data_IF_186825444788
#
_entry.id   IF_186825444788
#
_cell.length_a   1.000
_cell.length_b   1.000
_cell.length_c   1.000
_cell.angle_alpha   90.00
_cell.angle_beta   90.00
_cell.angle_gamma   90.00
#
_symmetry.space_group_name_H-M   'P 1'
#
loop_
_entity.id
_entity.type
_entity.pdbx_description
1 polymer ?
#
# COMPACT_ATOMS: atom_id res chain seq x y z
N UNK A 1 15.31 13.75 41.75
CA UNK A 1 15.76 13.34 40.18
C UNK A 1 16.22 11.61 40.48
N UNK A 2 15.21 10.50 40.31
CA UNK A 2 15.85 9.13 40.65
C UNK A 2 16.57 8.32 39.97
N UNK A 3 17.37 8.31 40.25
CA UNK A 3 18.76 7.70 39.52
C UNK A 3 18.54 6.53 38.11
N UNK A 4 17.26 6.21 38.74
CA UNK A 4 16.49 5.20 37.67
C UNK A 4 16.24 5.76 36.32
N UNK A 5 15.94 7.26 36.03
CA UNK A 5 15.61 7.80 35.24
C UNK A 5 16.85 8.08 33.98
N UNK A 6 18.01 7.68 35.02
CA UNK A 6 19.12 8.21 33.90
C UNK A 6 19.57 6.43 33.31
N UNK A 7 19.12 5.66 33.96
CA UNK A 7 19.67 4.84 33.48
C UNK A 7 19.05 4.33 31.84
N UNK A 8 17.44 4.60 32.16
CA UNK A 8 16.59 4.17 30.83
C UNK A 8 16.61 5.42 29.80
N UNK A 9 17.03 6.64 29.98
CA UNK A 9 17.16 7.55 29.07
C UNK A 9 18.49 7.32 28.35
N UNK A 10 19.86 6.37 28.83
CA UNK A 10 21.27 6.43 28.18
C UNK A 10 20.98 4.96 27.29
N UNK A 11 19.83 4.30 27.38
CA UNK A 11 19.51 3.11 26.20
C UNK A 11 19.50 3.71 24.87
N UNK A 12 18.96 4.62 24.08
CA UNK A 12 18.84 4.88 23.54
C UNK A 12 20.21 5.42 22.35
N UNK A 13 20.63 5.92 22.98
CA UNK A 13 22.63 6.54 22.36
C UNK A 13 23.02 5.63 22.50
N UNK A 14 22.92 4.33 23.75
CA UNK A 14 24.05 3.06 23.65
C UNK A 14 23.52 2.18 22.04
N UNK A 15 22.31 2.20 21.28
CA UNK A 15 22.15 1.90 20.36
C UNK A 15 22.42 2.14 19.45
N UNK A 16 22.43 3.55 18.98
CA UNK A 16 23.15 4.70 17.91
C UNK A 16 24.54 4.54 18.22
N UNK A 17 25.25 3.61 19.18
CA UNK A 17 26.70 3.64 19.40
C UNK A 17 27.17 2.52 19.18
N UNK A 18 26.34 1.37 19.00
CA UNK A 18 26.72 -0.09 18.57
C UNK A 18 26.18 -0.05 17.32
N UNK A 19 25.14 0.34 16.72
CA UNK A 19 24.68 0.61 15.20
C UNK A 19 26.09 0.88 14.60
N UNK A 20 26.25 2.12 14.56
CA UNK A 20 27.60 2.64 13.75
C UNK A 20 28.64 1.58 13.61
N UNK A 21 29.50 1.46 15.21
CA UNK A 21 30.51 0.05 15.05
C UNK A 21 29.43 -1.25 14.08
N UNK A 22 28.76 -1.48 14.08
CA UNK A 22 27.98 -2.80 13.21
C UNK A 22 27.65 -2.28 11.34
N UNK A 23 28.29 -0.88 10.94
CA UNK A 23 28.18 -0.59 9.79
C UNK A 23 26.58 -0.86 9.39
N UNK A 24 25.59 -0.59 10.47
CA UNK A 24 24.12 -0.37 9.83
C UNK A 24 23.88 1.26 9.45
N UNK A 25 23.70 1.07 8.45
CA UNK A 25 23.61 2.81 8.42
C UNK A 25 21.78 3.93 8.99
N UNK A 26 22.91 4.38 9.72
CA UNK A 26 21.26 5.46 10.88
C UNK A 26 21.10 6.19 9.90
N UNK A 27 19.82 5.95 8.87
CA UNK A 27 19.08 7.16 8.62
C UNK A 27 18.58 7.98 9.37
N UNK A 28 19.33 8.95 9.79
CA UNK A 28 18.47 10.39 10.21
C UNK A 28 20.00 11.55 9.62
N UNK A 29 19.51 12.05 8.41
CA UNK A 29 20.40 13.32 8.65
C UNK A 29 19.25 14.13 9.69
N UNK A 30 20.14 14.34 10.91
CA UNK A 30 19.72 15.27 11.94
C UNK A 30 20.03 16.89 11.26
N UNK A 31 18.63 17.54 11.31
CA UNK A 31 18.83 19.13 11.49
C UNK A 31 17.71 19.69 12.10
N UNK A 32 17.59 19.32 13.41
CA UNK A 32 16.31 19.53 14.08
C UNK A 32 16.63 20.90 14.51
N UNK A 33 16.30 22.11 13.61
CA UNK A 33 15.90 23.28 13.56
C UNK A 33 14.56 23.57 14.79
N UNK A 34 13.50 23.92 15.26
CA UNK A 34 13.15 23.99 16.35
C UNK A 34 11.37 23.67 15.64
N UNK A 35 10.99 23.16 14.45
CA UNK A 35 9.93 22.05 14.16
C UNK A 35 10.30 21.16 13.51
N UNK A 36 10.44 20.25 13.44
CA UNK A 36 10.72 18.50 12.81
C UNK A 36 9.72 18.94 11.63
N UNK A 37 9.81 19.27 10.73
CA UNK A 37 8.87 17.87 9.51
C UNK A 37 8.51 16.72 9.88
N UNK A 38 7.67 16.85 10.60
CA UNK A 38 7.35 14.97 10.95
C UNK A 38 6.72 14.66 9.40
N UNK A 39 7.41 13.92 8.66
CA UNK A 39 6.85 13.30 7.56
C UNK A 39 5.74 13.23 7.40
N UNK A 40 4.85 13.93 7.28
CA UNK A 40 3.55 13.43 6.88
C UNK A 40 3.43 12.38 5.95
N UNK A 41 3.32 10.74 6.44
CA UNK A 41 3.14 10.10 5.28
C UNK A 41 2.23 10.00 4.69
N UNK A 42 2.61 10.74 2.94
CA UNK A 42 1.45 10.84 2.14
C UNK A 42 0.57 10.09 2.21
N UNK A 43 -0.79 10.24 2.12
CA UNK A 43 -1.95 9.47 2.11
C UNK A 43 -1.90 8.24 1.67
N UNK A 44 -1.07 8.15 0.26
CA UNK A 44 -0.42 6.61 0.39
C UNK A 44 -0.10 6.21 1.60
N UNK A 45 0.68 6.11 2.63
CA UNK A 45 0.67 5.38 3.48
C UNK A 45 -0.16 5.20 4.44
N UNK A 46 -0.84 5.88 4.50
CA UNK A 46 -2.51 5.55 5.41
C UNK A 46 -3.37 4.06 4.88
N UNK A 47 -3.18 4.32 3.28
CA UNK A 47 -3.91 3.55 2.67
C UNK A 47 -3.20 1.67 2.33
N UNK A 48 -1.70 1.83 2.85
CA UNK A 48 -0.80 1.03 3.18
C UNK A 48 -1.55 0.17 4.52
N UNK A 49 -1.39 0.98 5.35
CA UNK A 49 -1.61 0.65 7.25
C UNK A 49 -2.81 -0.04 7.14
N UNK A 50 -3.87 0.43 6.43
CA UNK A 50 -5.43 0.09 6.47
C UNK A 50 -5.31 -1.38 5.47
N UNK A 51 -4.67 -1.36 4.68
CA UNK A 51 -4.71 -2.33 4.09
C UNK A 51 -4.22 -3.88 4.72
N UNK A 52 -3.04 -3.78 5.60
CA UNK A 52 -2.30 -4.35 6.68
C UNK A 52 -3.42 -5.04 7.05
N UNK A 53 -3.53 -3.60 8.51
CA UNK A 53 -4.68 -4.24 9.36
C UNK A 53 -5.56 -4.92 8.99
N UNK A 54 -6.76 -4.51 7.43
CA UNK A 54 -7.79 -5.02 7.12
C UNK A 54 -7.41 -6.73 7.11
N UNK A 55 -6.43 -7.11 6.61
CA UNK A 55 -5.91 -8.11 6.41
C UNK A 55 -5.71 -9.13 7.64
N UNK A 56 -4.86 -8.89 8.44
CA UNK A 56 -4.65 -9.14 9.75
C UNK A 56 -5.96 -9.11 10.68
N UNK A 57 -7.03 -7.99 10.92
CA UNK A 57 -8.01 -7.93 10.95
C UNK A 57 -9.34 -9.11 11.00
N UNK A 58 -8.88 -9.28 9.10
CA UNK A 58 -9.82 -10.29 8.59
C UNK A 58 -9.60 -11.48 9.16
N UNK A 59 -8.55 -12.19 9.15
CA UNK A 59 -7.79 -13.35 9.65
C UNK A 59 -8.27 -13.77 11.33
N UNK A 60 -7.38 -12.87 11.95
CA UNK A 60 -7.83 -13.01 13.33
C UNK A 60 -9.28 -12.56 14.08
N UNK A 61 -9.68 -11.57 13.97
CA UNK A 61 -11.17 -11.30 14.49
C UNK A 61 -12.61 -11.65 13.67
N UNK A 62 -12.11 -11.91 12.36
CA UNK A 62 -13.63 -12.07 11.75
C UNK A 62 -14.50 -13.27 12.42
N UNK A 63 -15.65 -13.10 12.82
CA UNK A 63 -16.23 -14.52 13.65
C UNK A 63 -16.01 -14.87 14.99
N UNK A 64 -14.81 -13.85 15.39
CA UNK A 64 -14.47 -14.90 17.01
C UNK A 64 -14.76 -13.14 17.97
N UNK A 65 -14.83 -14.23 19.15
CA UNK A 65 -15.57 -13.26 20.38
C UNK A 65 -14.26 -13.51 21.63
N UNK A 66 -13.48 -12.40 21.72
CA UNK A 66 -12.63 -12.70 23.10
C UNK A 66 -13.11 -12.17 24.28
N UNK A 67 -12.57 -12.43 25.23
CA UNK A 67 -12.86 -12.56 26.40
C UNK A 67 -11.38 -11.48 27.19
N UNK A 68 -11.12 -11.41 26.74
CA UNK A 68 -9.45 -10.73 27.12
C UNK A 68 -9.06 -10.11 26.47
N UNK A 69 -8.14 -8.78 26.72
CA UNK A 69 -6.66 -8.22 25.98
C UNK A 69 -5.92 -9.26 25.36
N UNK A 70 -5.25 -10.32 26.37
CA UNK A 70 -4.32 -11.17 26.05
C UNK A 70 -4.69 -12.12 24.91
N UNK A 71 -6.12 -12.81 24.65
CA UNK A 71 -6.72 -13.55 23.96
C UNK A 71 -6.40 -12.82 22.61
N UNK A 72 -7.26 -11.68 22.23
CA UNK A 72 -6.97 -10.51 21.46
C UNK A 72 -5.18 -10.53 20.53
N UNK A 73 -4.35 -10.23 21.54
CA UNK A 73 -3.13 -9.85 21.21
C UNK A 73 -2.32 -11.62 20.71
N UNK A 74 -2.68 -12.62 21.54
CA UNK A 74 -2.49 -13.90 21.03
C UNK A 74 -2.79 -14.02 19.30
N UNK A 75 -4.37 -13.97 19.28
CA UNK A 75 -4.72 -13.99 17.68
C UNK A 75 -4.16 -12.89 16.80
N UNK A 76 -3.98 -11.81 17.12
CA UNK A 76 -3.43 -10.85 16.19
C UNK A 76 -1.85 -11.45 15.52
N UNK A 77 -1.39 -12.12 16.39
CA UNK A 77 0.36 -12.21 16.64
C UNK A 77 0.14 -13.74 15.60
N UNK A 78 -1.02 -14.52 15.98
CA UNK A 78 -0.52 -15.62 15.18
C UNK A 78 -1.18 -15.24 13.69
N UNK A 79 -2.23 -15.00 13.87
CA UNK A 79 -2.61 -14.19 12.18
C UNK A 79 -1.13 -13.23 11.47
N UNK A 80 -0.20 -12.92 12.58
CA UNK A 80 0.69 -11.89 11.69
C UNK A 80 1.88 -12.87 11.13
N UNK A 81 2.26 -14.00 11.96
CA UNK A 81 3.10 -15.23 11.74
C UNK A 81 2.74 -16.09 10.73
N UNK A 82 1.44 -16.20 10.75
CA UNK A 82 0.68 -16.80 9.72
C UNK A 82 0.92 -16.53 8.09
N UNK A 83 0.22 -14.92 8.37
CA UNK A 83 0.75 -14.45 7.26
C UNK A 83 2.56 -14.00 6.89
N UNK A 84 3.37 -13.78 7.50
CA UNK A 84 4.62 -13.81 7.10
C UNK A 84 4.78 -15.04 6.42
N UNK A 85 4.51 -15.81 7.22
CA UNK A 85 5.08 -17.54 6.75
C UNK A 85 4.42 -17.95 5.16
N UNK A 86 2.93 -16.79 4.92
CA UNK A 86 2.52 -17.43 3.58
C UNK A 86 2.10 -16.08 3.01
N UNK A 87 3.36 -15.06 2.87
CA UNK A 87 2.87 -13.51 2.49
C UNK A 87 2.14 -13.64 1.22
N UNK A 88 0.81 -12.19 1.13
CA UNK A 88 0.26 -12.17 0.47
C UNK A 88 0.89 -10.70 -0.07
N UNK A 89 1.36 -10.55 -1.22
CA UNK A 89 2.08 -9.22 -1.34
C UNK A 89 1.19 -8.31 -2.11
N UNK A 90 1.12 -6.93 -1.39
CA UNK A 90 0.54 -5.80 -2.19
C UNK A 90 1.18 -5.85 -4.03
N UNK A 91 0.74 -5.75 -4.93
CA UNK A 91 1.08 -5.38 -6.11
C UNK A 91 0.55 -4.01 -6.08
N UNK A 92 1.46 -3.50 -6.41
CA UNK A 92 1.09 -1.73 -6.57
C UNK A 92 0.52 -1.91 -8.11
N UNK A 93 -0.26 -0.89 -7.89
CA UNK A 93 -1.08 -0.54 -9.61
C UNK A 93 -2.21 -1.87 -9.73
N UNK A 94 -1.77 -2.89 -10.27
CA UNK A 94 -2.53 -4.23 -10.06
C UNK A 94 -3.02 -4.64 -11.44
N UNK A 95 -4.75 -5.15 -11.16
CA UNK A 95 -5.69 -5.01 -12.13
C UNK A 95 -6.22 -3.45 -12.47
N UNK A 96 -6.06 -2.17 -11.75
CA UNK A 96 -6.42 -0.82 -11.81
C UNK A 96 -5.50 -0.85 -12.77
N UNK A 97 -4.38 -0.72 -12.50
CA UNK A 97 -3.18 0.26 -13.88
C UNK A 97 -3.50 -0.39 -14.70
N UNK A 98 -3.54 -1.66 -15.01
CA UNK A 98 -3.59 -2.15 -16.19
C UNK A 98 -4.98 -1.88 -16.82
N UNK A 99 -6.36 -1.67 -15.91
CA UNK A 99 -7.37 -1.22 -16.66
C UNK A 99 -7.20 0.40 -16.66
N UNK A 100 -6.48 0.80 -16.27
CA UNK A 100 -5.88 2.10 -16.78
C UNK A 100 -4.89 2.49 -18.06
N UNK A 101 -4.27 1.47 -18.05
CA UNK A 101 -2.98 1.35 -18.87
C UNK A 101 -3.94 0.91 -20.43
N UNK A 102 -5.20 -0.04 -20.59
CA UNK A 102 -5.77 -0.21 -21.72
C UNK A 102 -6.84 0.84 -21.88
N UNK A 103 -6.46 1.60 -20.61
CA UNK A 103 -7.94 2.51 -21.19
C UNK A 103 -7.27 3.78 -22.12
N UNK A 104 -5.72 3.95 -22.30
CA UNK A 104 -4.53 4.90 -22.50
C UNK A 104 -4.24 4.56 -23.86
N UNK A 105 -4.23 3.22 -23.68
CA UNK A 105 -3.87 2.09 -25.08
C UNK A 105 -4.89 1.76 -26.17
N UNK A 106 -6.33 2.08 -25.73
CA UNK A 106 -7.48 2.24 -26.21
C UNK A 106 -7.15 2.79 -27.76
N UNK A 107 -6.73 1.80 -28.91
CA UNK A 107 -6.64 2.28 -30.16
C UNK A 107 -7.45 1.61 -30.85
N UNK A 108 -8.42 1.85 -31.63
CA UNK A 108 -9.73 2.15 -32.81
C UNK A 108 -9.32 1.23 -34.01
N UNK A 109 -8.65 0.14 -34.13
CA UNK A 109 -8.49 -0.66 -35.61
C UNK A 109 -9.27 0.06 -36.55
N UNK A 110 -8.47 0.35 -37.85
CA UNK A 110 -9.47 0.83 -39.26
C UNK A 110 -9.45 -0.05 -40.06
N UNK A 111 -10.38 -1.22 -40.18
CA UNK A 111 -10.80 -2.48 -40.42
C UNK A 111 -9.77 -3.00 -40.17
N UNK A 112 -9.74 -4.68 -40.36
CA UNK A 112 -9.08 -5.35 -40.70
C UNK A 112 -7.16 -5.70 -40.68
N UNK A 113 -7.23 -4.32 -41.20
CA UNK A 113 -5.03 -4.17 -41.47
C UNK A 113 -4.73 -3.46 -40.15
N UNK A 114 -3.40 -3.42 -40.01
CA UNK A 114 -3.13 -2.77 -39.18
C UNK A 114 -2.81 -1.50 -38.51
N UNK A 115 -3.50 -0.60 -39.11
CA UNK A 115 -3.56 0.96 -39.17
C UNK A 115 -4.79 1.19 -37.87
N UNK A 116 -4.68 1.69 -37.02
CA UNK A 116 -5.60 2.28 -35.53
C UNK A 116 -5.40 3.42 -35.60
N UNK A 117 -7.20 4.26 -34.88
CA UNK A 117 -6.86 5.19 -34.40
C UNK A 117 -6.99 5.34 -32.91
N UNK A 118 -6.65 6.52 -31.93
CA UNK A 118 -6.80 7.19 -30.99
C UNK A 118 -8.16 7.42 -30.56
N UNK A 119 -8.97 7.52 -31.59
CA UNK A 119 -10.41 8.53 -31.34
C UNK A 119 -11.57 7.41 -31.83
N UNK A 120 -12.69 7.30 -30.97
CA UNK A 120 -13.44 6.81 -30.85
C UNK A 120 -14.20 6.72 -32.56
N UNK A 121 -14.57 5.54 -33.25
CA UNK A 121 -15.07 5.77 -34.54
C UNK A 121 -16.46 5.48 -34.54
N UNK A 122 -16.88 6.73 -34.87
CA UNK A 122 -18.26 7.08 -34.57
C UNK A 122 -18.91 6.00 -36.11
N UNK A 123 -19.17 4.76 -35.69
CA UNK A 123 -20.27 4.02 -36.80
C UNK A 123 -21.24 4.82 -37.21
N UNK A 124 -21.44 5.07 -38.30
CA UNK A 124 -22.47 5.83 -38.95
C UNK A 124 -23.41 5.13 -39.04
N UNK A 125 -24.67 4.75 -38.19
CA UNK A 125 -25.65 3.91 -38.90
C UNK A 125 -26.14 4.13 -39.95
N UNK A 126 -26.35 2.78 -40.66
CA UNK A 126 -27.29 2.38 -41.86
C UNK A 126 -28.00 3.31 -42.20
N UNK A 127 -28.19 4.12 -42.91
CA UNK A 127 -29.07 4.93 -43.56
C UNK A 127 -30.00 4.08 -44.55
N UNK A 128 -30.24 3.56 -44.14
CA UNK A 128 -31.24 2.63 -44.92
C UNK A 128 -32.27 3.30 -45.56
N UNK A 129 -32.09 3.74 -46.64
CA UNK A 129 -33.28 4.63 -47.71
C UNK A 129 -33.83 3.03 -48.32
N UNK A 130 -35.21 3.35 -47.77
CA UNK A 130 -36.52 2.67 -48.22
C UNK A 130 -36.93 2.78 -49.51
N UNK A 131 -36.49 2.56 -50.60
CA UNK A 131 -37.37 2.45 -51.45
C UNK A 131 -38.97 2.85 -51.45
N UNK A 132 -39.32 3.77 -51.45
CA UNK A 132 -40.82 3.98 -51.74
C UNK A 132 -41.41 3.62 -53.09
N UNK A 133 -42.00 2.47 -53.09
CA UNK A 133 -42.83 2.21 -54.37
C UNK A 133 -44.27 2.56 -54.17
#
# INVERSE_FOLDING_TARGET
MTDDECEEKGAIEQAYTVGELVGLPVWCEDEARPFQAIPQPGGNWLNMAESVQRIIIRRAISGQHYRSAGELMAALEAATRGWNAYPTPFVWGGKRQERRLSARQRRHALGGSAPYTRKPLVTRGNCTLRETA
#
